data_IF_348812018461
#
_entry.id   IF_348812018461
#
_cell.length_a   1.000
_cell.length_b   1.000
_cell.length_c   1.000
_cell.angle_alpha   90.00
_cell.angle_beta   90.00
_cell.angle_gamma   90.00
#
_symmetry.space_group_name_H-M   'P 1'
#
loop_
_entity.id
_entity.type
_entity.pdbx_description
1 polymer ?
#
# COMPACT_ATOMS: atom_id res chain seq x y z
N UNK A 1 -15.16 8.52 -1.74
CA UNK A 1 -16.32 7.05 -1.36
C UNK A 1 -16.80 7.27 -0.28
N UNK A 2 -18.15 7.66 -0.25
CA UNK A 2 -18.40 7.40 1.66
C UNK A 2 -18.31 6.16 2.02
N UNK A 3 -18.66 6.17 3.30
CA UNK A 3 -19.36 4.94 4.14
C UNK A 3 -20.52 4.36 3.91
N UNK A 4 -20.73 3.11 4.51
CA UNK A 4 -21.95 2.35 4.33
C UNK A 4 -23.19 2.88 4.84
N UNK A 5 -22.86 3.75 5.52
CA UNK A 5 -24.22 4.67 6.74
C UNK A 5 -24.64 5.82 5.68
N UNK A 6 -24.06 5.43 4.52
CA UNK A 6 -24.78 6.73 3.57
C UNK A 6 -25.01 5.90 2.40
N UNK A 7 -25.89 6.76 1.63
CA UNK A 7 -25.96 6.33 0.03
C UNK A 7 -26.03 7.63 -0.63
N UNK A 8 -25.30 7.22 -2.20
CA UNK A 8 -25.44 8.03 -2.86
C UNK A 8 -25.97 7.52 -4.16
N UNK A 9 -26.73 8.65 -5.11
CA UNK A 9 -27.46 8.65 -6.05
C UNK A 9 -26.85 9.09 -7.29
N UNK A 10 -26.98 8.21 -8.29
CA UNK A 10 -26.36 9.14 -9.74
C UNK A 10 -27.40 9.47 -10.01
N UNK A 11 -28.70 9.73 -10.13
CA UNK A 11 -29.66 10.32 -10.76
C UNK A 11 -30.05 12.07 -10.52
N UNK A 12 -29.52 12.05 -9.43
CA UNK A 12 -29.84 13.79 -9.01
C UNK A 12 -28.31 13.88 -8.29
N UNK A 13 -27.08 13.28 -7.97
CA UNK A 13 -26.10 13.72 -7.33
C UNK A 13 -26.31 13.89 -5.81
N UNK A 14 -26.69 13.32 -5.28
CA UNK A 14 -27.19 13.64 -4.23
C UNK A 14 -26.73 12.56 -2.91
N UNK A 15 -26.06 12.77 -1.88
CA UNK A 15 -26.07 11.61 -0.79
C UNK A 15 -26.58 11.70 -0.01
N UNK A 16 -27.35 10.82 0.90
CA UNK A 16 -28.51 10.46 1.50
C UNK A 16 -27.92 10.12 2.87
N UNK A 17 -28.44 10.11 4.17
CA UNK A 17 -28.12 9.78 5.32
C UNK A 17 -29.39 9.10 6.16
N UNK A 18 -29.11 8.22 7.09
CA UNK A 18 -29.86 7.08 7.77
C UNK A 18 -30.98 6.69 7.42
N UNK A 19 -32.72 7.39 7.21
CA UNK A 19 -33.49 6.70 6.91
C UNK A 19 -34.11 7.00 5.63
N UNK A 20 -33.77 8.16 4.86
CA UNK A 20 -33.81 8.88 4.09
C UNK A 20 -32.83 8.35 2.69
N UNK A 21 -31.31 7.58 3.78
CA UNK A 21 -30.55 7.05 2.53
C UNK A 21 -30.80 5.63 2.19
N UNK A 22 -31.52 4.85 3.48
CA UNK A 22 -32.54 3.71 3.46
C UNK A 22 -33.53 3.22 2.01
N UNK A 23 -34.12 4.67 2.23
CA UNK A 23 -35.45 4.62 1.34
C UNK A 23 -35.03 5.33 -0.11
N UNK A 24 -33.76 5.75 -0.11
CA UNK A 24 -33.45 5.93 -1.54
C UNK A 24 -33.01 4.83 -1.84
N UNK A 25 -32.24 4.23 -1.49
CA UNK A 25 -31.78 3.51 -1.77
C UNK A 25 -32.77 2.15 -2.26
N UNK A 26 -33.61 2.12 -1.22
CA UNK A 26 -34.90 0.87 -1.82
C UNK A 26 -35.86 1.28 -2.69
N UNK A 27 -35.55 2.71 -2.91
CA UNK A 27 -36.43 3.43 -4.56
C UNK A 27 -35.59 3.22 -5.23
N UNK A 28 -34.38 3.24 -5.61
CA UNK A 28 -32.98 3.15 -7.05
C UNK A 28 -33.03 1.64 -7.35
N UNK A 29 -33.41 0.43 -5.84
CA UNK A 29 -33.20 -0.81 -6.43
C UNK A 29 -34.37 -1.38 -7.11
N UNK A 30 -35.63 -0.68 -6.85
CA UNK A 30 -36.65 -1.04 -7.37
C UNK A 30 -37.28 -0.25 -8.27
N UNK A 31 -36.72 0.41 -8.85
CA UNK A 31 -37.57 1.66 -9.54
C UNK A 31 -36.38 2.47 -10.30
N UNK A 32 -36.41 2.78 -11.66
CA UNK A 32 -35.72 3.77 -12.56
C UNK A 32 -36.39 5.55 -11.74
N UNK A 33 -36.99 5.69 -11.32
CA UNK A 33 -37.83 6.94 -10.99
C UNK A 33 -36.75 7.68 -10.02
N UNK A 34 -36.54 8.86 -10.51
CA UNK A 34 -36.03 9.89 -9.56
C UNK A 34 -36.27 9.58 -7.95
N UNK A 35 -35.93 9.36 -6.87
CA UNK A 35 -36.09 9.80 -5.64
C UNK A 35 -36.28 11.18 -5.03
N UNK A 36 -37.11 11.67 -4.67
CA UNK A 36 -37.22 13.14 -3.85
C UNK A 36 -37.27 12.22 -2.23
N UNK A 37 -36.84 13.42 -1.91
CA UNK A 37 -36.90 13.40 -0.20
C UNK A 37 -38.25 13.99 0.17
N UNK A 38 -38.41 14.05 1.48
CA UNK A 38 -39.60 15.34 1.85
C UNK A 38 -39.34 16.61 1.52
N UNK A 39 -40.39 17.63 0.61
CA UNK A 39 -39.79 18.75 0.65
C UNK A 39 -39.26 20.16 2.28
N UNK A 40 -39.44 19.43 3.23
CA UNK A 40 -39.96 19.83 4.33
C UNK A 40 -38.82 18.92 5.24
N UNK A 41 -37.74 18.32 4.69
CA UNK A 41 -36.76 17.85 4.88
C UNK A 41 -35.42 18.78 5.47
N UNK A 42 -34.89 18.72 7.01
CA UNK A 42 -34.23 20.25 7.10
C UNK A 42 -32.88 20.06 6.74
N UNK A 43 -32.20 18.67 7.28
CA UNK A 43 -31.23 18.44 6.58
C UNK A 43 -30.86 19.09 5.05
N UNK A 44 -31.99 18.38 3.98
CA UNK A 44 -31.56 18.72 3.01
C UNK A 44 -31.74 20.12 2.25
N UNK A 45 -32.53 20.83 3.42
CA UNK A 45 -32.48 22.36 3.01
C UNK A 45 -31.16 23.05 3.34
N UNK A 46 -30.80 22.70 4.47
CA UNK A 46 -29.19 22.64 4.93
C UNK A 46 -28.03 22.80 3.69
N UNK A 47 -28.08 21.38 3.27
CA UNK A 47 -27.13 21.34 2.26
C UNK A 47 -28.01 19.98 1.25
N UNK A 48 -27.97 20.85 0.52
CA UNK A 48 -29.26 20.45 -1.35
C UNK A 48 -28.36 18.54 -1.38
N UNK A 49 -27.20 18.64 -1.49
CA UNK A 49 -26.66 17.76 -1.55
C UNK A 49 -26.38 16.73 -1.09
N UNK A 50 -26.48 16.92 0.07
CA UNK A 50 -25.89 15.87 1.60
C UNK A 50 -25.10 16.84 1.77
N UNK A 51 -23.31 15.99 1.09
CA UNK A 51 -22.45 16.61 1.62
C UNK A 51 -22.53 18.51 1.03
N UNK A 52 -21.64 19.37 2.45
CA UNK A 52 -21.97 20.35 2.01
C UNK A 52 -20.69 20.81 1.49
N UNK A 53 -21.41 22.29 -0.07
CA UNK A 53 -20.08 22.12 -1.11
C UNK A 53 -19.84 24.17 -0.59
N UNK A 54 -20.70 24.60 0.63
CA UNK A 54 -19.67 25.47 1.35
C UNK A 54 -20.02 26.15 2.59
N UNK A 55 -19.14 26.66 3.35
CA UNK A 55 -19.08 27.16 4.67
C UNK A 55 -20.13 27.20 5.43
N UNK A 56 -21.35 27.70 4.95
CA UNK A 56 -22.81 28.25 5.28
C UNK A 56 -23.39 26.90 5.21
N UNK A 57 -23.25 26.40 4.55
CA UNK A 57 -24.05 24.53 4.96
C UNK A 57 -23.61 23.67 5.99
N UNK A 58 -22.09 23.42 5.60
CA UNK A 58 -21.82 23.24 7.33
C UNK A 58 -22.03 23.73 8.18
N UNK A 59 -21.75 25.09 8.84
CA UNK A 59 -22.38 25.66 9.87
C UNK A 59 -23.72 25.82 10.15
N UNK A 60 -24.95 25.20 9.22
CA UNK A 60 -26.09 24.87 9.18
C UNK A 60 -26.78 23.25 9.47
N UNK A 61 -25.76 22.84 9.11
CA UNK A 61 -25.82 21.02 9.53
C UNK A 61 -25.24 21.53 10.91
N UNK A 62 -24.39 21.90 11.24
CA UNK A 62 -23.71 21.84 12.40
C UNK A 62 -24.68 22.65 13.54
N UNK A 63 -25.80 23.70 13.15
CA UNK A 63 -26.77 23.79 13.90
C UNK A 63 -27.47 23.02 14.32
N UNK A 64 -28.17 21.99 12.85
CA UNK A 64 -29.37 21.00 13.51
C UNK A 64 -28.52 19.96 14.24
N UNK A 65 -27.47 19.97 14.29
CA UNK A 65 -27.15 18.67 15.21
C UNK A 65 -27.14 19.15 16.51
N UNK A 66 -27.12 20.72 16.55
CA UNK A 66 -26.74 20.97 17.93
C UNK A 66 -28.06 21.39 18.61
N UNK A 67 -29.06 21.67 18.00
CA UNK A 67 -30.75 22.23 17.85
C UNK A 67 -30.98 20.80 18.93
N UNK A 68 -31.54 21.31 20.25
CA UNK A 68 -31.50 20.70 21.64
C UNK A 68 -33.62 20.27 21.21
N UNK A 69 -34.18 21.01 20.05
CA UNK A 69 -35.58 21.10 19.81
C UNK A 69 -36.04 20.29 18.27
N UNK A 70 -34.67 20.36 17.71
CA UNK A 70 -34.64 19.61 16.40
C UNK A 70 -35.29 18.15 16.96
N UNK A 71 -35.99 18.05 15.19
CA UNK A 71 -36.46 16.61 15.17
C UNK A 71 -35.03 15.39 15.31
N UNK A 72 -35.22 14.52 16.09
CA UNK A 72 -34.23 13.32 16.15
C UNK A 72 -33.22 12.77 15.43
N UNK A 73 -34.16 12.90 14.76
CA UNK A 73 -33.92 11.90 12.90
C UNK A 73 -32.99 13.01 12.20
N UNK A 74 -33.60 13.77 11.95
CA UNK A 74 -32.78 14.98 11.24
C UNK A 74 -31.55 14.95 11.74
N UNK A 75 -31.45 15.67 13.43
CA UNK A 75 -30.06 15.66 13.81
C UNK A 75 -29.27 14.48 13.45
N UNK A 76 -29.67 13.28 13.43
CA UNK A 76 -28.78 11.97 13.49
C UNK A 76 -28.26 11.88 12.25
N UNK A 77 -29.19 12.35 11.08
CA UNK A 77 -28.52 12.40 9.95
C UNK A 77 -27.60 13.47 9.28
N UNK A 78 -28.12 14.96 9.61
CA UNK A 78 -26.81 15.64 9.90
C UNK A 78 -25.35 15.38 10.47
N UNK A 79 -25.86 14.70 11.40
CA UNK A 79 -24.56 14.13 12.36
C UNK A 79 -23.56 13.22 11.32
N UNK A 80 -24.23 12.11 10.72
CA UNK A 80 -23.82 11.58 9.37
C UNK A 80 -23.02 11.95 8.76
N UNK A 81 -23.84 12.71 8.10
CA UNK A 81 -23.63 13.59 6.75
C UNK A 81 -22.43 14.13 7.40
N UNK A 82 -22.03 15.41 8.40
CA UNK A 82 -20.92 15.62 8.66
C UNK A 82 -19.79 15.25 9.63
N UNK A 83 -19.79 13.80 9.98
CA UNK A 83 -18.83 12.76 10.29
C UNK A 83 -18.54 12.08 8.95
N UNK A 84 -19.03 11.67 7.89
CA UNK A 84 -18.33 11.48 6.51
C UNK A 84 -17.56 12.69 5.88
N UNK A 85 -18.05 14.07 6.04
CA UNK A 85 -17.16 14.65 5.28
C UNK A 85 -16.34 15.16 6.06
N UNK A 86 -16.11 15.40 7.39
CA UNK A 86 -15.15 15.43 8.17
C UNK A 86 -13.99 13.97 7.92
N UNK A 87 -14.41 12.50 7.88
CA UNK A 87 -13.28 12.12 7.52
C UNK A 87 -13.07 11.60 6.16
N UNK A 88 -13.59 12.72 4.77
CA UNK A 88 -13.27 12.62 3.96
C UNK A 88 -12.46 14.00 4.08
N UNK A 89 -12.85 14.60 4.23
CA UNK A 89 -11.37 15.87 4.68
C UNK A 89 -10.43 15.80 5.30
N UNK A 90 -10.17 14.91 6.01
CA UNK A 90 -8.80 14.35 7.01
C UNK A 90 -8.00 13.24 5.39
N UNK A 91 -8.63 12.93 5.16
CA UNK A 91 -8.09 11.88 4.11
C UNK A 91 -7.89 12.39 2.54
N UNK A 92 -7.91 14.26 2.84
CA UNK A 92 -6.99 14.84 1.77
C UNK A 92 -6.42 15.85 2.67
N UNK A 93 -5.15 16.10 1.27
CA UNK A 93 -3.81 16.90 2.11
C UNK A 93 -4.46 18.32 2.56
N UNK A 94 -3.79 19.02 3.30
CA UNK A 94 -4.43 20.51 3.96
C UNK A 94 -4.23 21.57 2.73
N UNK A 95 -3.35 21.66 1.94
CA UNK A 95 -2.86 22.26 0.18
C UNK A 95 -4.22 22.13 -0.75
N UNK A 96 -4.68 20.89 -0.65
CA UNK A 96 -5.61 20.63 -1.15
C UNK A 96 -7.58 20.58 -0.89
N UNK A 97 -7.60 21.16 0.39
CA UNK A 97 -8.35 21.03 1.04
C UNK A 97 -9.74 22.36 0.40
N UNK A 98 -10.77 22.56 0.32
CA UNK A 98 -11.43 23.36 -0.42
C UNK A 98 -12.14 24.04 0.30
N UNK A 99 -12.96 25.01 0.63
CA UNK A 99 -13.21 26.32 1.78
C UNK A 99 -14.44 25.97 2.70
N UNK A 100 -15.27 24.84 2.31
CA UNK A 100 -15.63 24.13 3.39
C UNK A 100 -14.83 22.97 4.42
N UNK A 101 -14.07 21.98 3.15
CA UNK A 101 -13.50 21.34 4.13
C UNK A 101 -12.61 22.19 5.43
N UNK A 102 -12.02 23.23 5.00
CA UNK A 102 -10.96 24.11 5.91
C UNK A 102 -11.95 24.47 7.03
N UNK A 103 -12.94 24.88 6.62
CA UNK A 103 -13.54 25.60 8.04
C UNK A 103 -14.34 24.63 8.43
N UNK A 104 -14.31 23.55 8.30
CA UNK A 104 -14.91 22.17 9.28
C UNK A 104 -13.73 22.21 9.97
N UNK A 105 -12.44 22.13 9.84
CA UNK A 105 -11.37 21.54 10.44
C UNK A 105 -10.76 22.72 10.92
N UNK A 106 -10.81 23.99 10.66
CA UNK A 106 -10.78 25.73 11.54
C UNK A 106 -11.53 25.43 12.99
N UNK A 107 -10.53 25.78 13.52
CA UNK A 107 -11.22 25.60 15.00
C UNK A 107 -11.91 24.43 15.84
N UNK A 108 -12.06 23.36 14.93
CA UNK A 108 -12.60 22.34 15.42
C UNK A 108 -13.97 22.63 16.02
N UNK A 109 -14.71 22.87 15.00
CA UNK A 109 -16.39 23.44 14.87
C UNK A 109 -16.88 22.23 14.83
N UNK A 110 -17.21 21.32 14.77
CA UNK A 110 -17.73 19.98 14.88
C UNK A 110 -16.63 19.09 15.65
N UNK A 111 -16.67 18.11 16.19
CA UNK A 111 -16.19 16.88 16.66
C UNK A 111 -17.35 15.52 16.47
N UNK A 112 -17.19 14.62 15.95
CA UNK A 112 -17.87 13.46 16.15
C UNK A 112 -18.26 13.27 17.08
N UNK A 113 -17.13 12.80 18.17
CA UNK A 113 -17.78 12.30 19.33
C UNK A 113 -18.25 12.84 20.58
N UNK A 114 -18.20 14.05 20.52
CA UNK A 114 -18.92 15.48 21.38
C UNK A 114 -19.92 16.01 20.86
N UNK A 115 -19.84 15.96 19.50
CA UNK A 115 -21.24 16.71 19.02
C UNK A 115 -22.40 15.27 18.62
N UNK A 116 -22.26 14.09 18.78
CA UNK A 116 -23.35 13.22 18.75
C UNK A 116 -24.42 13.28 19.17
N UNK A 117 -25.29 13.21 18.54
CA UNK A 117 -26.99 13.34 19.25
C UNK A 117 -27.66 12.23 19.72
N UNK A 118 -27.63 12.81 21.17
CA UNK A 118 -28.58 11.54 21.89
C UNK A 118 -29.59 11.53 21.18
N UNK A 119 -30.11 9.83 20.79
CA UNK A 119 -31.06 9.87 19.89
C UNK A 119 -31.82 8.32 20.43
N UNK A 120 -33.02 8.28 20.85
CA UNK A 120 -32.95 6.63 20.71
C UNK A 120 -32.66 5.68 20.03
N UNK A 121 -32.34 4.05 20.42
CA UNK A 121 -32.36 3.33 19.15
C UNK A 121 -33.68 2.85 18.41
N UNK A 122 -34.96 3.41 18.79
CA UNK A 122 -35.72 3.53 17.43
C UNK A 122 -35.39 4.49 16.21
N UNK A 123 -34.89 5.49 16.36
CA UNK A 123 -34.64 6.53 15.68
C UNK A 123 -33.99 6.45 14.64
N UNK A 124 -32.62 5.12 14.85
CA UNK A 124 -31.58 4.95 14.04
C UNK A 124 -31.53 3.65 13.57
N UNK A 125 -31.79 3.90 12.47
CA UNK A 125 -31.65 2.50 11.20
C UNK A 125 -30.65 1.48 11.63
N UNK A 126 -31.76 0.20 12.05
CA UNK A 126 -30.56 -1.10 12.12
C UNK A 126 -30.19 -1.84 11.02
N UNK A 127 -31.00 -1.05 9.83
CA UNK A 127 -30.10 -1.63 8.41
C UNK A 127 -29.30 -0.33 7.32
N UNK A 128 -28.22 -0.90 7.24
CA UNK A 128 -28.03 0.01 6.45
C UNK A 128 -28.34 0.12 4.96
N UNK A 129 -28.41 0.95 4.44
CA UNK A 129 -28.70 1.20 2.46
C UNK A 129 -28.59 0.10 1.90
N UNK A 130 -29.26 -0.23 1.18
CA UNK A 130 -29.09 -1.54 0.06
C UNK A 130 -28.15 -1.11 -0.97
N UNK A 131 -27.00 -1.08 -0.67
CA UNK A 131 -25.81 -0.90 -1.64
C UNK A 131 -25.34 -1.74 -1.65
N UNK A 132 -25.36 -3.16 -3.06
CA UNK A 132 -24.51 -3.71 -3.27
C UNK A 132 -24.29 -5.30 -2.03
N UNK A 133 -25.29 -4.80 -1.71
CA UNK A 133 -25.37 -6.12 -0.27
C UNK A 133 -26.23 -7.26 -0.76
N UNK A 134 -27.09 -7.14 -1.49
CA UNK A 134 -28.11 -7.81 -2.09
C UNK A 134 -27.19 -8.86 -2.91
N UNK A 135 -26.13 -8.29 -3.77
CA UNK A 135 -25.30 -9.60 -4.30
C UNK A 135 -23.99 -10.31 -3.67
N UNK A 136 -24.14 -9.30 -1.98
CA UNK A 136 -23.27 -10.51 -0.92
C UNK A 136 -23.94 -11.36 -0.38
N UNK A 137 -25.91 -10.74 -0.12
CA UNK A 137 -26.65 -12.20 0.52
C UNK A 137 -26.91 -13.58 -0.14
N UNK A 138 -27.06 -13.51 -2.03
CA UNK A 138 -26.72 -14.08 -2.91
C UNK A 138 -25.48 -15.09 -2.78
N UNK A 139 -24.69 -14.40 -2.42
CA UNK A 139 -23.29 -15.22 -2.83
C UNK A 139 -22.16 -14.92 -1.24
N UNK A 140 -22.55 -15.83 0.07
CA UNK A 140 -21.87 -16.09 0.27
C UNK A 140 -21.11 -17.63 0.39
N UNK A 141 -20.49 -17.44 -0.45
CA UNK A 141 -19.30 -18.76 -1.31
C UNK A 141 -18.32 -17.29 -0.73
N UNK A 142 -17.17 -17.79 -0.41
CA UNK A 142 -15.57 -17.27 -0.53
C UNK A 142 -15.41 -16.69 -1.66
N UNK A 143 -15.57 -14.93 -1.59
CA UNK A 143 -14.74 -14.39 -2.83
C UNK A 143 -13.47 -14.85 -3.14
N UNK A 144 -13.79 -16.03 -3.60
CA UNK A 144 -12.30 -16.76 -3.40
C UNK A 144 -11.46 -15.61 -4.95
N UNK A 145 -11.06 -14.96 -4.84
CA UNK A 145 -9.54 -14.27 -5.65
C UNK A 145 -8.66 -14.85 -5.88
N UNK A 146 -8.60 -16.08 -6.88
CA UNK A 146 -7.36 -16.47 -6.87
C UNK A 146 -5.68 -15.66 -7.15
N UNK A 147 -5.13 -16.12 -7.14
CA UNK A 147 -3.49 -15.69 -7.46
C UNK A 147 -3.56 -15.45 -8.88
N UNK A 148 -3.48 -14.54 -9.38
CA UNK A 148 -3.09 -14.23 -10.77
C UNK A 148 -1.61 -15.76 -11.35
N UNK A 149 -2.14 -16.10 -12.62
CA UNK A 149 -0.73 -16.71 -12.63
C UNK A 149 0.62 -15.68 -12.97
N UNK A 150 1.44 -16.60 -13.41
CA UNK A 150 2.94 -16.11 -13.48
C UNK A 150 2.40 -15.78 -14.86
N UNK A 151 1.87 -15.43 -15.68
CA UNK A 151 1.88 -14.99 -17.23
C UNK A 151 0.99 -13.63 -16.81
N UNK A 152 0.20 -13.68 -15.93
CA UNK A 152 -0.71 -13.01 -15.74
C UNK A 152 -0.26 -11.47 -14.79
N UNK A 153 0.84 -11.93 -13.92
CA UNK A 153 1.43 -11.08 -13.19
C UNK A 153 1.73 -9.97 -13.71
N UNK A 154 2.64 -9.31 -14.95
CA UNK A 154 2.62 -8.41 -15.76
C UNK A 154 1.42 -7.36 -15.78
N UNK A 155 0.26 -8.22 -15.77
CA UNK A 155 -1.52 -7.48 -16.13
C UNK A 155 -1.36 -6.95 -15.09
N UNK A 156 -0.85 -5.62 -14.90
CA UNK A 156 -1.24 -4.80 -13.90
C UNK A 156 -2.74 -4.39 -13.22
N UNK A 157 -3.75 -3.84 -14.39
CA UNK A 157 -4.71 -4.07 -13.72
C UNK A 157 -5.47 -5.32 -13.14
N UNK A 158 -4.74 -6.76 -14.06
CA UNK A 158 -5.70 -7.43 -13.52
C UNK A 158 -5.43 -7.68 -12.31
N UNK A 159 -4.06 -7.50 -11.88
CA UNK A 159 -3.13 -8.08 -10.55
C UNK A 159 -3.24 -7.06 -9.50
N UNK A 160 -3.74 -5.80 -9.53
CA UNK A 160 -4.47 -4.63 -8.98
C UNK A 160 -5.55 -5.25 -7.92
N UNK A 161 -6.64 -6.11 -8.83
CA UNK A 161 -7.68 -7.28 -8.11
C UNK A 161 -7.30 -7.90 -7.30
N UNK A 162 -6.42 -8.06 -7.40
CA UNK A 162 -5.78 -9.51 -6.30
C UNK A 162 -5.25 -8.89 -5.21
N UNK A 163 -4.45 -7.75 -5.31
CA UNK A 163 -4.34 -7.20 -4.48
C UNK A 163 -4.76 -6.21 -3.58
N UNK A 164 -5.83 -5.41 -4.07
CA UNK A 164 -6.96 -4.73 -3.44
C UNK A 164 -7.61 -5.94 -2.97
N UNK A 165 -8.05 -6.71 -2.87
CA UNK A 165 -8.32 -7.84 -2.17
C UNK A 165 -7.82 -8.55 -0.45
N UNK A 166 -6.45 -9.11 -1.29
CA UNK A 166 -6.05 -9.84 -0.50
C UNK A 166 -4.84 -8.95 0.52
N UNK A 167 -4.50 -7.71 -0.29
CA UNK A 167 -3.09 -6.91 0.41
C UNK A 167 -3.17 -5.76 0.57
N UNK A 168 -4.68 -4.96 0.97
CA UNK A 168 -4.79 -3.67 1.48
C UNK A 168 -3.94 -3.00 2.17
N UNK A 169 -3.80 -1.75 2.37
CA UNK A 169 -3.00 -1.42 3.69
C UNK A 169 -4.32 -1.43 4.94
N UNK A 170 -3.65 -2.22 5.89
CA UNK A 170 -4.06 -2.47 7.11
C UNK A 170 -4.56 -4.07 7.43
N UNK A 171 -4.77 -4.59 6.24
CA UNK A 171 -4.88 -5.93 6.38
C UNK A 171 -3.65 -6.76 7.11
N UNK A 172 -3.92 -8.17 7.78
CA UNK A 172 -2.70 -8.75 8.30
C UNK A 172 -2.00 -9.15 7.20
N UNK A 173 -2.32 -9.30 5.84
CA UNK A 173 -1.18 -9.91 4.97
C UNK A 173 -1.34 -8.73 3.90
N UNK A 174 -0.30 -7.24 4.56
CA UNK A 174 -0.09 -6.48 3.88
C UNK A 174 0.90 -6.39 2.92
N UNK A 175 0.94 -5.97 1.86
CA UNK A 175 2.56 -6.15 0.80
C UNK A 175 3.29 -4.62 1.07
N UNK A 176 4.20 -4.61 1.03
CA UNK A 176 5.08 -3.38 1.74
C UNK A 176 5.64 -3.11 -0.04
N UNK A 177 5.68 -1.78 -0.48
CA UNK A 177 6.12 -1.11 -1.34
C UNK A 177 4.90 -0.90 -2.15
N UNK A 178 3.48 -1.24 -2.16
CA UNK A 178 2.39 -1.48 -2.48
C UNK A 178 1.64 0.78 -2.21
N UNK A 179 1.49 1.53 -3.10
CA UNK A 179 0.55 2.69 -2.98
C UNK A 179 -0.58 2.52 -3.04
N UNK A 180 -1.93 2.57 -2.06
CA UNK A 180 -2.97 2.82 -2.10
C UNK A 180 -3.72 3.86 -1.59
N UNK A 181 -4.16 4.84 -2.23
CA UNK A 181 -5.18 5.66 -0.93
C UNK A 181 -6.26 6.03 -0.97
N UNK A 182 -6.76 6.78 0.11
CA UNK A 182 -8.00 6.79 0.50
C UNK A 182 -9.27 6.79 -0.31
N UNK A 183 -9.06 6.92 -1.68
CA UNK A 183 -9.96 6.65 -2.86
C UNK A 183 -10.13 5.20 -3.06
N UNK A 184 -9.09 4.05 -3.07
CA UNK A 184 -9.18 2.94 -3.16
C UNK A 184 -8.65 2.72 -4.13
N UNK A 185 -8.02 3.78 -5.13
CA UNK A 185 -6.91 3.71 -5.81
C UNK A 185 -5.42 3.05 -6.13
N UNK A 186 -5.33 1.99 -6.50
CA UNK A 186 -3.66 1.53 -7.04
C UNK A 186 -2.74 2.61 -7.51
N UNK A 187 -2.06 2.76 -7.03
CA UNK A 187 -0.66 2.94 -8.03
C UNK A 187 0.10 2.26 -8.75
N UNK A 188 -0.20 2.41 -10.06
CA UNK A 188 0.46 1.38 -10.90
C UNK A 188 1.47 1.43 -11.05
N UNK A 189 2.63 2.59 -10.55
CA UNK A 189 4.24 2.38 -11.02
C UNK A 189 4.99 1.21 -9.33
N UNK A 190 4.14 1.68 -8.41
CA UNK A 190 4.59 0.48 -7.42
C UNK A 190 4.17 -0.72 -7.11
N UNK A 191 2.68 -0.78 -8.45
CA UNK A 191 2.20 -2.21 -8.51
C UNK A 191 3.34 -2.94 -9.82
N UNK A 192 4.05 -2.16 -10.79
CA UNK A 192 4.41 -2.54 -11.74
C UNK A 192 5.77 -2.65 -10.78
N UNK A 193 6.43 -2.32 -10.50
CA UNK A 193 7.90 -2.52 -9.39
C UNK A 193 7.55 -3.69 -8.84
N UNK A 194 6.84 -3.82 -7.67
CA UNK A 194 6.34 -5.54 -7.25
C UNK A 194 5.88 -6.73 -8.22
N UNK A 195 5.44 -6.22 -9.24
CA UNK A 195 5.01 -7.02 -10.28
C UNK A 195 6.45 -7.98 -11.29
N UNK A 196 7.12 -6.91 -11.60
CA UNK A 196 8.31 -7.10 -11.80
C UNK A 196 9.27 -8.32 -11.00
N UNK A 197 9.57 -7.71 -9.85
CA UNK A 197 10.24 -8.38 -9.21
C UNK A 197 9.75 -9.87 -8.54
N UNK A 198 8.09 -9.80 -7.92
CA UNK A 198 7.73 -10.84 -8.21
C UNK A 198 7.65 -12.03 -9.73
N UNK A 199 7.75 -11.54 -10.91
CA UNK A 199 7.82 -12.39 -12.15
C UNK A 199 9.50 -12.70 -12.28
N UNK A 200 10.20 -12.38 -11.89
CA UNK A 200 11.62 -12.58 -11.92
C UNK A 200 12.42 -13.70 -11.17
N UNK A 201 11.47 -13.88 -9.74
CA UNK A 201 11.94 -14.57 -8.95
C UNK A 201 10.64 -15.99 -8.79
N UNK A 202 11.39 -16.81 -8.76
CA UNK A 202 10.55 -18.35 -8.95
C UNK A 202 10.59 -18.82 -7.89
N UNK A 203 11.32 -18.64 -6.93
CA UNK A 203 11.68 -19.44 -5.43
C UNK A 203 10.60 -18.54 -4.45
N UNK A 204 10.06 -19.59 -3.93
CA UNK A 204 8.80 -19.08 -2.86
C UNK A 204 9.82 -18.57 -1.58
N UNK A 205 10.87 -19.05 -1.27
CA UNK A 205 12.04 -18.79 0.13
C UNK A 205 13.30 -17.57 -0.15
N UNK A 206 13.11 -17.26 -1.05
CA UNK A 206 14.57 -16.45 -1.96
C UNK A 206 13.77 -14.66 -2.28
N UNK A 207 12.25 -14.84 -2.49
CA UNK A 207 11.55 -14.25 -3.42
C UNK A 207 11.65 -12.68 -1.85
N UNK A 208 11.45 -12.63 -0.80
CA UNK A 208 11.34 -11.66 -0.60
C UNK A 208 12.67 -10.71 -0.06
N UNK A 209 13.76 -11.59 -0.15
CA UNK A 209 15.22 -10.65 -0.13
C UNK A 209 15.20 -10.26 -1.25
N UNK A 210 15.07 -10.84 -2.54
CA UNK A 210 14.94 -10.50 -3.96
C UNK A 210 14.30 -9.22 -4.19
N UNK A 211 12.97 -8.95 -3.72
CA UNK A 211 12.32 -8.41 -3.68
C UNK A 211 12.40 -6.97 -3.15
N UNK A 212 13.15 -6.96 -1.63
CA UNK A 212 14.06 -6.31 -0.72
C UNK A 212 15.04 -5.24 -2.37
N UNK A 213 16.18 -5.95 -2.35
CA UNK A 213 17.06 -6.11 -3.08
C UNK A 213 16.63 -5.34 -4.66
N UNK A 214 15.91 -5.44 -4.80
CA UNK A 214 15.39 -4.86 -6.18
C UNK A 214 14.56 -3.88 -5.74
N UNK A 215 13.89 -3.43 -4.99
CA UNK A 215 13.25 -2.56 -4.25
C UNK A 215 15.02 -1.19 -4.36
N UNK A 216 15.80 -1.34 -3.26
CA UNK A 216 16.54 -0.91 -3.29
C UNK A 216 17.22 -0.52 -4.63
N UNK A 217 17.43 -1.52 -5.66
CA UNK A 217 17.62 -0.71 -6.87
C UNK A 217 17.20 0.45 -7.33
N UNK A 218 15.75 -0.14 -7.65
CA UNK A 218 14.92 0.72 -8.04
C UNK A 218 14.93 1.93 -6.95
N UNK A 219 15.39 2.23 -5.78
CA UNK A 219 15.41 3.52 -5.01
C UNK A 219 16.48 4.21 -5.07
N UNK A 220 17.15 3.52 -6.15
CA UNK A 220 18.47 4.80 -5.93
C UNK A 220 18.44 5.28 -8.05
N UNK A 221 18.22 6.20 -8.16
CA UNK A 221 17.82 6.78 -9.70
C UNK A 221 19.72 6.90 -10.19
N UNK A 222 19.49 6.10 -11.55
CA UNK A 222 20.59 5.93 -12.26
C UNK A 222 21.68 4.40 -11.68
N UNK A 223 21.07 3.97 -10.82
CA UNK A 223 22.10 3.27 -10.05
C UNK A 223 22.34 1.84 -10.87
N UNK A 224 21.09 1.50 -11.49
CA UNK A 224 20.94 0.20 -12.53
C UNK A 224 21.78 0.81 -13.92
N UNK A 225 22.01 2.08 -14.27
CA UNK A 225 22.30 2.47 -15.59
C UNK A 225 24.05 2.27 -15.37
N UNK A 226 24.45 2.66 -14.08
CA UNK A 226 25.95 2.09 -13.66
C UNK A 226 26.32 0.84 -13.67
N UNK A 227 25.79 -0.06 -13.27
CA UNK A 227 25.74 -1.41 -13.40
C UNK A 227 25.78 -1.80 -15.14
N UNK A 228 24.92 -1.13 -15.95
CA UNK A 228 24.93 -1.64 -17.35
C UNK A 228 26.16 -1.31 -17.88
N UNK A 229 26.80 0.24 -17.12
CA UNK A 229 28.13 0.51 -18.06
C UNK A 229 29.15 -0.45 -17.37
N UNK A 230 29.44 -0.98 -15.90
CA UNK A 230 29.96 -1.78 -15.89
C UNK A 230 30.22 -2.87 -16.51
N UNK A 231 29.25 -3.69 -16.90
CA UNK A 231 28.76 -4.54 -18.07
C UNK A 231 29.51 -4.19 -19.07
N UNK A 232 28.51 -3.14 -19.58
CA UNK A 232 29.54 -3.04 -20.90
C UNK A 232 31.31 -2.70 -20.96
N UNK A 233 31.52 -2.34 -19.95
CA UNK A 233 33.21 -1.62 -20.32
C UNK A 233 34.04 -3.90 -19.83
N UNK A 234 33.30 -4.68 -19.03
CA UNK A 234 33.58 -5.68 -19.16
C UNK A 234 33.56 -6.62 -20.19
N UNK A 235 32.46 -6.26 -20.96
CA UNK A 235 31.95 -6.96 -22.18
C UNK A 235 31.63 -6.27 -23.51
N UNK A 236 32.79 -5.56 -23.93
CA UNK A 236 33.34 -4.98 -25.00
C UNK A 236 32.50 -5.85 -26.36
N UNK A 237 32.69 -7.06 -26.65
CA UNK A 237 32.40 -8.04 -27.69
C UNK A 237 30.98 -8.30 -27.53
N UNK A 238 30.17 -7.69 -26.48
CA UNK A 238 28.77 -8.30 -26.24
C UNK A 238 27.84 -7.39 -25.26
N UNK A 239 27.84 -5.94 -25.50
CA UNK A 239 27.64 -4.62 -24.68
C UNK A 239 25.84 -5.01 -24.22
N UNK A 240 25.53 -4.75 -23.64
CA UNK A 240 24.17 -4.74 -22.87
C UNK A 240 23.07 -3.87 -24.09
N UNK A 241 22.04 -4.64 -24.49
CA UNK A 241 21.05 -4.04 -25.58
C UNK A 241 19.96 -4.81 -24.78
N UNK A 242 18.99 -3.76 -24.81
CA UNK A 242 17.15 -4.00 -24.57
C UNK A 242 17.04 -5.26 -25.46
N UNK A 243 15.74 -5.99 -24.93
CA UNK A 243 15.18 -6.37 -25.50
C UNK A 243 14.59 -5.42 -26.77
N UNK A 244 13.83 -5.66 -28.35
CA UNK A 244 13.24 -5.30 -28.94
C UNK A 244 11.85 -5.55 -28.82
N UNK A 245 11.07 -4.82 -29.61
CA UNK A 245 9.69 -4.81 -29.82
C UNK A 245 8.91 -4.94 -28.44
N UNK A 246 7.62 -5.44 -29.11
CA UNK A 246 6.50 -5.42 -27.91
C UNK A 246 6.14 -6.85 -27.52
N UNK A 247 7.16 -7.31 -27.51
CA UNK A 247 7.51 -9.00 -26.84
C UNK A 247 9.06 -9.17 -26.26
N UNK A 248 8.26 -9.79 -24.90
CA UNK A 248 9.53 -10.27 -23.98
C UNK A 248 9.73 -11.30 -23.61
N UNK A 249 11.04 -11.48 -23.67
CA UNK A 249 11.17 -12.83 -23.29
C UNK A 249 12.28 -12.98 -21.74
N UNK A 250 11.45 -13.15 -20.98
CA UNK A 250 12.03 -13.20 -19.44
C UNK A 250 12.08 -14.43 -18.92
N UNK A 251 13.52 -14.50 -18.64
CA UNK A 251 13.41 -16.37 -18.11
C UNK A 251 13.44 -15.94 -16.19
N UNK A 252 12.77 -16.83 -15.50
CA UNK A 252 12.59 -16.66 -14.05
C UNK A 252 14.10 -17.32 -13.39
N UNK A 253 14.30 -16.56 -12.45
CA UNK A 253 15.39 -17.19 -11.45
C UNK A 253 15.22 -18.12 -10.81
N UNK A 254 15.55 -18.96 -10.54
CA UNK A 254 15.58 -19.71 -9.14
C UNK A 254 16.68 -19.44 -8.58
N UNK A 255 16.55 -19.18 -7.24
CA UNK A 255 17.98 -18.93 -6.03
C UNK A 255 17.58 -20.21 -5.59
N UNK A 256 18.80 -20.47 -5.21
CA UNK A 256 18.44 -22.26 -4.48
C UNK A 256 18.70 -21.42 -2.93
N UNK A 257 18.35 -22.31 -2.16
CA UNK A 257 17.65 -21.15 -0.15
C UNK A 257 19.00 -21.38 0.13
N UNK A 258 20.24 -21.79 0.28
CA UNK A 258 21.20 -21.91 0.82
C UNK A 258 22.23 -20.53 0.28
N UNK A 259 21.64 -19.93 -0.89
CA UNK A 259 22.36 -18.62 -1.21
C UNK A 259 21.87 -17.02 -1.10
N UNK A 260 20.33 -17.39 0.21
CA UNK A 260 19.74 -16.08 0.58
C UNK A 260 20.43 -15.36 0.81
N UNK A 261 20.94 -15.48 1.98
CA UNK A 261 22.21 -14.85 2.58
C UNK A 261 23.28 -13.53 1.37
N UNK A 262 23.04 -14.51 0.10
CA UNK A 262 24.28 -13.77 -0.98
C UNK A 262 23.30 -12.89 -2.12
N UNK A 263 22.09 -12.84 -1.35
CA UNK A 263 21.43 -12.23 -2.80
C UNK A 263 21.58 -10.26 -2.27
N UNK A 264 22.50 -9.60 -3.27
CA UNK A 264 22.66 -8.04 -3.07
C UNK A 264 21.86 -7.66 -4.36
N UNK A 265 21.98 -6.22 -4.00
CA UNK A 265 21.74 -5.47 -5.20
C UNK A 265 22.78 -5.51 -6.40
N UNK A 266 23.37 -5.77 -6.51
CA UNK A 266 24.27 -6.01 -7.57
C UNK A 266 24.06 -7.50 -8.16
N UNK A 267 23.76 -8.78 -7.61
CA UNK A 267 23.08 -10.20 -7.82
C UNK A 267 22.14 -9.50 -8.45
N UNK A 268 20.81 -8.98 -8.24
CA UNK A 268 19.57 -8.26 -8.57
C UNK A 268 19.68 -7.67 -9.93
N UNK A 269 20.26 -7.02 -9.97
CA UNK A 269 21.15 -5.64 -11.25
C UNK A 269 21.75 -6.42 -12.69
N UNK A 270 22.40 -7.90 -12.30
CA UNK A 270 22.91 -8.80 -13.31
C UNK A 270 21.97 -9.46 -13.62
N UNK A 271 21.14 -10.17 -13.02
CA UNK A 271 19.43 -10.74 -13.06
C UNK A 271 18.42 -10.27 -14.42
N UNK A 272 18.75 -8.89 -13.93
CA UNK A 272 18.20 -7.38 -14.84
C UNK A 272 18.70 -7.62 -16.02
N UNK A 273 20.32 -7.43 -16.04
CA UNK A 273 21.08 -7.50 -17.48
C UNK A 273 21.20 -8.68 -17.94
N UNK A 274 21.08 -9.90 -17.77
CA UNK A 274 20.69 -10.69 -18.06
C UNK A 274 19.51 -10.76 -18.81
N UNK A 275 18.33 -10.84 -18.12
CA UNK A 275 17.38 -10.54 -18.99
C UNK A 275 16.99 -9.48 -20.00
N UNK A 276 18.03 -8.72 -19.91
CA UNK A 276 17.87 -7.19 -20.94
C UNK A 276 16.98 -6.24 -20.68
N UNK A 277 16.69 -6.31 -19.55
CA UNK A 277 14.76 -5.24 -18.67
C UNK A 277 16.08 -3.79 -18.89
N UNK A 278 15.01 -3.62 -19.88
CA UNK A 278 14.92 -1.54 -20.20
C UNK A 278 15.53 -0.83 -19.14
N UNK A 279 16.03 -0.04 -18.30
CA UNK A 279 16.47 0.85 -17.58
C UNK A 279 15.25 1.63 -17.13
N UNK A 280 14.64 2.24 -18.63
CA UNK A 280 13.43 2.76 -18.13
C UNK A 280 11.98 2.09 -17.23
N UNK A 281 12.39 0.90 -17.17
CA UNK A 281 11.48 -0.30 -16.83
C UNK A 281 12.00 -0.22 -14.83
N UNK A 282 13.24 -0.04 -14.23
CA UNK A 282 13.80 0.21 -13.24
C UNK A 282 13.19 1.52 -12.76
N UNK A 283 13.07 2.93 -13.15
CA UNK A 283 13.20 4.08 -13.33
C UNK A 283 11.28 3.99 -13.28
N UNK A 284 11.15 3.40 -13.71
CA UNK A 284 9.47 3.57 -13.73
C UNK A 284 9.06 2.51 -12.23
N UNK A 285 9.50 1.92 -11.87
CA UNK A 285 9.23 1.32 -10.39
C UNK A 285 10.04 2.17 -9.06
N UNK A 286 10.75 3.18 -9.46
CA UNK A 286 11.05 3.91 -8.44
C UNK A 286 10.02 4.09 -7.52
N UNK A 287 9.10 4.21 -6.97
CA UNK A 287 8.02 4.68 -6.19
C UNK A 287 7.46 3.10 -5.45
N UNK A 288 7.93 2.37 -5.74
CA UNK A 288 7.97 0.96 -5.35
C UNK A 288 9.09 0.51 -4.66
N UNK A 289 10.17 0.88 -5.35
CA UNK A 289 11.46 1.03 -4.25
C UNK A 289 11.59 2.19 -3.45
N UNK A 290 11.33 3.02 -3.00
CA UNK A 290 10.90 4.08 -2.36
C UNK A 290 9.78 3.91 -0.76
N UNK A 291 8.93 3.16 -1.05
CA UNK A 291 8.07 2.98 -0.78
C UNK A 291 8.76 1.94 0.27
N UNK A 292 8.77 0.59 -0.33
CA UNK A 292 9.79 -0.17 0.53
C UNK A 292 10.61 0.14 1.55
N UNK A 293 11.66 0.75 0.86
CA UNK A 293 12.83 1.67 1.41
C UNK A 293 12.09 2.04 3.32
N UNK A 294 10.83 3.28 2.91
CA UNK A 294 10.41 4.03 3.98
C UNK A 294 9.63 2.79 4.72
N UNK A 295 9.03 1.60 4.42
CA UNK A 295 8.62 0.70 5.22
C UNK A 295 9.92 -0.07 6.11
N UNK A 296 10.69 -0.24 5.71
CA UNK A 296 11.64 -0.88 6.27
C UNK A 296 12.55 0.09 7.29
N UNK A 297 12.59 1.56 7.16
CA UNK A 297 12.74 2.15 8.26
C UNK A 297 12.31 1.96 9.22
N UNK A 298 10.67 1.93 8.96
CA UNK A 298 10.00 1.78 9.82
C UNK A 298 9.42 0.70 10.83
N UNK A 299 9.35 -0.39 10.21
CA UNK A 299 10.05 -1.78 11.18
C UNK A 299 11.51 -2.15 11.54
N UNK A 300 12.71 -1.89 10.79
CA UNK A 300 13.55 -1.83 11.72
C UNK A 300 13.86 -3.48 11.04
N UNK A 301 13.45 -3.82 9.79
CA UNK A 301 13.93 -4.78 9.08
C UNK A 301 15.40 -5.36 8.57
N UNK A 302 16.38 -3.68 8.70
CA UNK A 302 17.59 -4.16 7.85
C UNK A 302 18.54 -3.26 9.06
N UNK A 303 19.85 -3.38 9.11
CA UNK A 303 20.74 -2.97 9.75
C UNK A 303 20.65 -1.60 9.58
N UNK A 304 20.43 -0.60 10.70
CA UNK A 304 20.47 0.64 10.51
C UNK A 304 21.63 1.67 9.38
N UNK A 305 22.76 1.16 9.89
CA UNK A 305 23.49 1.66 8.42
C UNK A 305 23.66 1.45 7.44
N UNK A 306 23.07 0.28 7.07
CA UNK A 306 22.73 0.08 5.40
C UNK A 306 21.92 1.15 4.98
N UNK A 307 20.44 0.92 5.94
CA UNK A 307 19.22 1.85 5.56
C UNK A 307 19.64 3.57 4.84
N UNK A 308 20.77 4.00 6.37
CA UNK A 308 20.87 5.51 6.64
C UNK A 308 21.87 5.53 4.93
N UNK A 309 22.76 4.58 4.56
CA UNK A 309 23.96 4.92 3.61
C UNK A 309 22.97 4.37 1.95
N UNK A 310 22.16 3.87 2.41
CA UNK A 310 21.17 3.65 0.72
C UNK A 310 20.11 4.81 0.69
N UNK A 311 19.67 5.72 1.61
CA UNK A 311 18.95 7.12 1.59
C UNK A 311 20.11 8.67 1.63
N UNK A 312 20.57 8.19 1.59
CA UNK A 312 22.03 9.29 1.66
C UNK A 312 22.72 9.25 0.17
N UNK A 313 22.60 7.87 -0.36
CA UNK A 313 23.09 8.08 -1.68
C UNK A 313 21.44 8.44 -2.51
N UNK A 314 20.68 7.47 -2.26
CA UNK A 314 19.07 8.27 -2.70
C UNK A 314 19.44 9.94 -2.79
N UNK A 315 19.13 10.27 -1.55
CA UNK A 315 19.24 11.45 -1.98
C UNK A 315 20.31 12.61 -2.55
N UNK A 316 21.84 12.32 -2.42
CA UNK A 316 22.58 12.50 -3.18
C UNK A 316 22.27 12.06 -4.68
N UNK A 317 21.56 10.98 -5.38
CA UNK A 317 21.45 11.02 -6.83
C UNK A 317 20.27 11.75 -7.24
N UNK A 318 18.80 12.08 -6.25
CA UNK A 318 17.85 12.72 -6.29
C UNK A 318 18.45 14.22 -6.78
N UNK A 319 19.77 15.05 -5.90
CA UNK A 319 20.01 16.26 -6.03
C UNK A 319 20.49 15.76 -7.70
N UNK A 320 21.53 15.39 -8.49
CA UNK A 320 21.99 15.00 -9.57
C UNK A 320 21.36 15.28 -10.64
N UNK A 321 20.34 14.04 -10.29
CA UNK A 321 19.59 13.08 -11.72
C UNK A 321 17.91 13.91 -12.06
N UNK A 322 17.31 14.28 -10.04
CA UNK A 322 16.25 14.78 -10.56
C UNK A 322 15.37 13.07 -10.31
N UNK A 323 13.86 13.32 -10.11
CA UNK A 323 13.01 11.94 -9.95
C UNK A 323 13.55 11.30 -11.17
N UNK A 324 13.42 9.89 -10.80
CA UNK A 324 13.06 8.77 -12.44
C UNK A 324 11.65 9.14 -13.32
N UNK A 325 12.24 9.34 -14.32
CA UNK A 325 10.61 9.50 -15.54
C UNK A 325 9.74 8.36 -15.18
N UNK A 326 8.50 8.94 -15.37
CA UNK A 326 7.41 7.56 -15.61
C UNK A 326 7.56 7.21 -17.31
N UNK A 327 6.94 6.02 -17.35
CA UNK A 327 6.30 5.49 -18.48
C UNK A 327 5.11 6.01 -18.85
N UNK A 328 4.16 7.46 -19.77
CA UNK A 328 3.55 7.56 -19.41
C UNK A 328 2.32 6.99 -19.43
N UNK A 329 2.48 5.69 -20.23
CA UNK A 329 0.96 5.14 -20.81
C UNK A 329 0.72 3.69 -19.80
N UNK A 330 1.89 3.60 -18.60
CA UNK A 330 1.86 2.83 -17.26
C UNK A 330 2.01 3.63 -16.08
N UNK A 331 1.70 4.76 -16.20
CA UNK A 331 1.49 5.82 -14.75
C UNK A 331 0.11 5.80 -14.79
N UNK A 332 0.46 6.39 -13.13
CA UNK A 332 -0.94 7.07 -12.21
C UNK A 332 -2.31 5.82 -11.30
N UNK A 333 -2.66 6.32 -11.27
CA UNK A 333 -3.54 5.89 -9.95
C UNK A 333 -4.92 4.99 -11.04
N UNK A 334 -4.79 3.59 -10.91
CA UNK A 334 -5.98 2.64 -11.14
C UNK A 334 -7.19 3.24 -10.32
N UNK A 335 -8.34 3.57 -11.35
CA UNK A 335 -9.63 3.20 -10.22
C UNK A 335 -9.79 2.17 -9.86
N UNK A 336 -9.77 1.87 -8.59
CA UNK A 336 -11.28 0.63 -8.48
C UNK A 336 -12.82 0.75 -9.15
N UNK A 337 -12.91 -0.96 -9.45
CA UNK A 337 -14.67 -0.78 -10.09
C UNK A 337 -15.10 -1.11 -9.21
N UNK A 338 -16.68 -1.20 -9.38
CA UNK A 338 -17.46 -1.52 -8.57
C UNK A 338 -17.30 -2.74 -7.85
N UNK A 339 -16.81 -4.03 -8.34
CA UNK A 339 -16.61 -4.70 -7.83
C UNK A 339 -15.37 -4.64 -6.65
N UNK A 340 -14.56 -4.44 -7.28
CA UNK A 340 -13.59 -3.72 -6.15
C UNK A 340 -13.48 -3.45 -4.88
N UNK A 341 -14.73 -2.17 -4.71
CA UNK A 341 -15.11 -1.20 -3.97
C UNK A 341 -16.10 -2.53 -2.86
N UNK A 342 -16.80 -3.39 -3.82
CA UNK A 342 -17.63 -4.51 -2.90
C UNK A 342 -16.47 -5.41 -1.98
N UNK A 343 -15.35 -5.78 -2.95
CA UNK A 343 -14.42 -6.74 -2.11
C UNK A 343 -13.97 -6.06 -1.00
N UNK A 344 -13.87 -4.84 -0.80
CA UNK A 344 -12.59 -4.14 -0.06
C UNK A 344 -14.35 -3.50 1.11
N UNK A 345 -15.65 -3.42 1.17
CA UNK A 345 -16.35 -3.08 1.87
C UNK A 345 -16.58 -4.55 2.64
N UNK A 346 -16.75 -5.74 2.22
CA UNK A 346 -16.65 -6.91 2.79
C UNK A 346 -15.32 -7.06 3.56
N UNK A 347 -14.46 -7.20 3.06
CA UNK A 347 -12.60 -7.40 3.32
C UNK A 347 -12.72 -6.55 5.00
N UNK A 348 -12.85 -4.97 4.77
CA UNK A 348 -12.66 -4.35 5.80
C UNK A 348 -13.68 -4.83 7.18
N UNK A 349 -15.32 -5.06 7.02
CA UNK A 349 -16.06 -5.19 8.08
C UNK A 349 -15.76 -6.97 8.57
N UNK A 350 -15.27 -7.31 7.95
CA UNK A 350 -14.63 -8.57 8.38
C UNK A 350 -13.25 -8.60 9.38
N UNK A 351 -12.21 -7.36 9.16
CA UNK A 351 -10.99 -7.05 9.46
C UNK A 351 -12.30 -6.18 11.28
N UNK A 352 -13.08 -5.03 11.02
CA UNK A 352 -13.56 -4.64 12.23
C UNK A 352 -14.23 -5.45 12.84
N UNK A 353 -15.09 -6.84 12.32
CA UNK A 353 -15.82 -7.62 13.12
C UNK A 353 -14.59 -8.43 13.96
N UNK A 354 -13.58 -8.50 13.69
CA UNK A 354 -12.64 -9.51 14.07
C UNK A 354 -12.30 -8.85 15.67
N UNK A 355 -12.72 -7.99 15.78
CA UNK A 355 -12.01 -6.94 16.59
C UNK A 355 -10.67 -6.26 16.06
N UNK A 356 -10.56 -5.82 14.85
CA UNK A 356 -9.67 -5.02 14.64
C UNK A 356 -9.90 -3.62 14.36
N UNK A 357 -8.96 -2.39 14.30
CA UNK A 357 -9.30 -1.25 13.82
C UNK A 357 -9.54 -1.49 11.94
N UNK A 358 -10.16 0.12 11.85
CA UNK A 358 -10.74 -0.11 10.86
C UNK A 358 -9.85 -0.07 9.79
N UNK A 359 -9.62 -1.09 8.46
CA UNK A 359 -8.70 -0.52 8.15
C UNK A 359 -8.12 0.76 7.44
N UNK A 360 -8.83 1.69 7.11
CA UNK A 360 -8.77 2.91 6.93
C UNK A 360 -7.79 3.85 7.69
N UNK A 361 -7.86 3.64 8.77
CA UNK A 361 -7.01 4.36 9.71
C UNK A 361 -5.51 3.88 9.81
N UNK A 362 -4.78 3.21 8.93
CA UNK A 362 -3.62 2.80 8.81
C UNK A 362 -2.63 3.94 8.34
N UNK A 363 -1.95 4.23 8.77
CA UNK A 363 -0.85 5.73 8.02
C UNK A 363 -0.33 5.05 6.90
N UNK A 364 -0.30 3.53 6.12
CA UNK A 364 0.03 2.93 5.11
C UNK A 364 -0.81 3.89 4.31
N UNK A 365 -2.21 3.89 4.18
CA UNK A 365 -2.59 4.72 3.56
C UNK A 365 -2.11 6.30 2.80
N UNK A 366 -2.42 6.60 1.94
CA UNK A 366 -1.95 8.08 1.37
C UNK A 366 -3.39 8.90 1.02
N UNK A 367 -3.35 9.93 1.73
CA UNK A 367 -3.78 10.61 1.11
C UNK A 367 -4.23 11.05 -0.09
N UNK A 368 -5.71 11.76 -0.75
CA UNK A 368 -6.12 11.60 -1.91
C UNK A 368 -5.43 12.72 -2.16
N UNK A 369 -4.39 12.83 -3.75
CA UNK A 369 -3.68 13.68 -4.18
C UNK A 369 -2.22 13.59 -3.33
N UNK A 370 -1.79 13.49 -2.65
CA UNK A 370 -0.40 13.20 -2.05
C UNK A 370 0.13 12.79 -3.17
N UNK A 371 1.82 13.00 -3.56
CA UNK A 371 2.36 12.53 -4.03
C UNK A 371 2.66 11.32 -3.21
N UNK A 372 3.34 10.24 -4.38
CA UNK A 372 3.98 8.91 -4.17
C UNK A 372 5.14 8.91 -3.99
N UNK A 373 5.55 9.92 -4.72
CA UNK A 373 7.17 10.52 -4.65
C UNK A 373 7.54 11.28 -3.92
N UNK A 374 8.10 10.52 -2.23
CA UNK A 374 8.33 12.09 -1.40
C UNK A 374 9.86 11.91 -1.58
N UNK A 375 10.31 13.56 -1.55
CA UNK A 375 11.70 13.81 -1.21
C UNK A 375 11.95 13.46 -0.21
N UNK A 376 11.75 13.21 0.73
CA UNK A 376 11.84 12.48 2.37
C UNK A 376 11.75 11.03 2.47
N UNK A 377 12.47 10.24 3.18
CA UNK A 377 11.64 9.14 3.31
C UNK A 377 10.37 9.73 5.04
N UNK A 378 8.87 9.39 5.05
CA UNK A 378 8.70 9.62 6.55
C UNK A 378 9.03 9.55 7.76
N UNK A 379 9.28 8.07 7.73
CA UNK A 379 10.22 7.58 8.50
C UNK A 379 11.58 7.88 8.71
N UNK A 380 12.32 8.79 7.91
CA UNK A 380 13.60 9.74 8.17
C UNK A 380 14.16 9.41 9.64
N UNK A 381 13.10 10.56 10.30
CA UNK A 381 13.55 11.01 11.56
C UNK A 381 13.88 9.58 12.62
N UNK A 382 12.98 8.54 12.22
CA UNK A 382 13.02 7.42 12.89
C UNK A 382 14.92 6.71 12.74
N UNK A 383 15.26 7.17 11.52
CA UNK A 383 16.73 6.93 11.60
C UNK A 383 17.87 7.32 12.35
N UNK A 384 17.27 9.13 12.38
CA UNK A 384 17.96 9.64 13.09
C UNK A 384 17.68 9.70 14.85
N UNK A 385 16.81 9.13 15.41
CA UNK A 385 17.20 8.49 16.52
C UNK A 385 17.24 7.23 17.15
N UNK A 386 17.53 6.18 15.82
CA UNK A 386 17.66 4.88 16.12
C UNK A 386 19.33 5.34 16.63
N UNK A 387 20.06 6.11 16.61
CA UNK A 387 21.30 6.51 16.27
C UNK A 387 21.88 6.56 17.52
N UNK A 388 21.40 5.76 18.78
CA UNK A 388 22.05 5.87 20.12
C UNK A 388 22.92 4.30 19.78
N UNK A 389 23.97 4.44 20.13
CA UNK A 389 25.39 4.89 20.30
C UNK A 389 26.41 5.03 19.72
N UNK A 390 27.01 6.04 19.41
CA UNK A 390 28.48 6.11 19.06
C UNK A 390 29.39 5.28 19.62
N UNK A 391 29.83 3.98 19.47
CA UNK A 391 30.97 3.07 19.99
C UNK A 391 32.11 4.25 19.62
N UNK A 392 32.16 5.14 21.15
CA UNK A 392 33.93 6.27 21.01
C UNK A 392 34.97 5.64 21.14
N UNK A 393 35.46 5.55 20.44
CA UNK A 393 37.02 4.49 20.45
C UNK A 393 37.83 5.06 21.58
N UNK A 394 37.86 4.78 23.01
CA UNK A 394 38.87 5.01 23.73
C UNK A 394 39.67 4.13 23.99
N UNK A 395 41.20 4.09 23.39
CA UNK A 395 42.02 3.25 24.09
C UNK A 395 42.45 3.41 25.70
N UNK A 396 42.18 2.39 26.59
CA UNK A 396 43.13 2.49 27.50
C UNK A 396 43.80 0.58 27.79
N UNK A 397 44.50 0.55 27.17
CA UNK A 397 45.37 -0.66 27.33
C UNK A 397 46.19 -0.51 29.26
N UNK A 398 45.09 -1.70 30.14
CA UNK A 398 46.44 -2.08 31.21
C UNK A 398 45.79 -2.87 31.60
N UNK A 399 46.28 -3.69 32.06
CA UNK A 399 46.46 -4.71 32.80
C UNK A 399 45.95 -5.63 34.13
N UNK A 400 44.98 -6.38 34.37
CA UNK A 400 45.53 -7.55 35.39
C UNK A 400 44.01 -8.40 35.84
N UNK A 401 44.09 -9.62 35.09
CA UNK A 401 43.69 -10.63 36.16
C UNK A 401 44.06 -10.90 37.91
N UNK A 402 43.57 -11.45 38.87
CA UNK A 402 42.34 -12.89 38.71
C UNK A 402 41.39 -12.91 39.36
N UNK A 403 40.52 -14.08 39.07
CA UNK A 403 40.50 -15.29 39.93
C UNK A 403 39.22 -15.36 40.93
N UNK A 404 37.96 -15.67 40.84
CA UNK A 404 37.52 -16.50 41.79
C UNK A 404 36.16 -17.08 40.94
N UNK A 405 36.14 -18.86 41.37
CA UNK A 405 35.24 -19.70 41.61
C UNK A 405 33.79 -18.80 42.16
N UNK A 406 32.92 -19.67 41.89
CA UNK A 406 32.34 -20.94 42.22
C UNK A 406 30.95 -21.17 41.25
N UNK A 407 30.39 -22.44 40.45
CA UNK A 407 29.42 -23.04 40.44
C UNK A 407 29.90 -24.10 41.35
N UNK A 408 28.40 -24.36 42.00
CA UNK A 408 28.36 -26.35 41.84
C UNK A 408 27.03 -26.41 41.21
N UNK A 409 27.01 -27.76 40.08
CA UNK A 409 25.74 -28.74 40.60
C UNK A 409 24.10 -28.69 40.16
N UNK A 410 23.64 -29.35 39.60
CA UNK A 410 24.05 -30.91 38.71
C UNK A 410 22.26 -31.30 38.10
N UNK A 411 22.23 -31.89 36.96
CA UNK A 411 22.01 -33.00 36.70
C UNK A 411 21.76 -32.98 35.14
N UNK A 412 22.91 -33.91 34.45
CA UNK A 412 22.23 -34.83 33.11
C UNK A 412 22.03 -36.24 33.28
N UNK A 413 21.85 -37.30 32.78
CA UNK A 413 21.54 -37.07 30.96
C UNK A 413 20.50 -37.83 30.31
N UNK A 414 20.18 -37.65 29.28
CA UNK A 414 20.02 -38.67 28.73
C UNK A 414 20.36 -38.21 26.90
N UNK A 415 21.54 -39.74 26.57
CA UNK A 415 21.96 -39.79 25.20
C UNK A 415 21.11 -39.67 24.32
N UNK A 416 21.30 -39.16 22.83
CA UNK A 416 21.46 -39.92 21.76
C UNK A 416 22.88 -39.47 21.04
N UNK A 417 23.73 -40.47 20.46
CA UNK A 417 24.32 -40.00 18.99
C UNK A 417 24.05 -40.18 17.82
N UNK A 418 24.26 -39.16 17.09
CA UNK A 418 24.16 -39.85 15.24
C UNK A 418 25.63 -39.06 14.70
N UNK A 419 26.67 -39.70 14.24
CA UNK A 419 27.55 -39.00 13.54
C UNK A 419 26.75 -38.33 12.33
N UNK A 420 28.14 -37.01 11.98
CA UNK A 420 27.90 -36.14 10.87
C UNK A 420 29.14 -35.94 10.24
N UNK A 421 29.95 -36.76 9.24
CA UNK A 421 30.90 -36.28 8.08
C UNK A 421 31.09 -35.26 7.73
N UNK A 422 32.37 -34.59 8.28
CA UNK A 422 32.67 -33.14 7.76
C UNK A 422 32.81 -33.53 6.21
N UNK A 423 32.68 -32.76 5.42
CA UNK A 423 32.86 -32.61 3.66
C UNK A 423 33.22 -31.27 3.69
N UNK A 424 34.51 -30.72 4.03
CA UNK A 424 34.80 -29.63 3.38
C UNK A 424 34.61 -29.86 1.96
N UNK A 425 33.98 -29.29 0.70
CA UNK A 425 34.28 -29.05 -0.52
C UNK A 425 34.60 -27.26 -0.39
N UNK A 426 35.66 -27.13 -0.95
CA UNK A 426 36.19 -26.32 -1.53
C UNK A 426 35.61 -25.37 -2.95
N UNK A 427 35.54 -24.54 -2.46
CA UNK A 427 34.78 -23.41 -3.55
C UNK A 427 35.34 -23.59 -5.04
N UNK A 428 35.13 -23.81 -6.17
CA UNK A 428 35.39 -23.72 -7.75
C UNK A 428 34.64 -22.61 -8.48
N UNK A 429 34.99 -21.73 -8.62
CA UNK A 429 34.38 -20.19 -9.00
C UNK A 429 34.22 -20.29 -10.77
N UNK A 430 34.73 -21.78 -11.63
CA UNK A 430 34.93 -21.97 -12.87
C UNK A 430 33.58 -22.72 -13.43
N UNK A 431 32.41 -23.49 -12.60
CA UNK A 431 31.61 -24.45 -13.42
C UNK A 431 30.19 -23.33 -13.97
N UNK A 432 29.59 -23.77 -14.81
CA UNK A 432 28.72 -23.09 -15.72
C UNK A 432 27.31 -23.40 -14.60
N UNK A 433 27.04 -22.31 -14.25
CA UNK A 433 25.27 -22.56 -14.02
C UNK A 433 24.48 -23.21 -14.67
N UNK A 434 24.04 -24.26 -13.86
CA UNK A 434 22.83 -25.14 -14.37
C UNK A 434 21.62 -23.84 -14.58
N UNK A 435 21.36 -23.88 -16.11
CA UNK A 435 20.20 -23.03 -16.02
C UNK A 435 18.85 -24.21 -16.18
N UNK A 436 17.89 -24.42 -15.71
CA UNK A 436 16.22 -24.53 -15.75
C UNK A 436 15.62 -23.53 -15.66
N UNK A 437 15.22 -22.87 -17.41
CA UNK A 437 14.01 -22.30 -16.91
C UNK A 437 13.43 -22.04 -18.38
N UNK A 438 12.12 -22.32 -18.21
CA UNK A 438 11.10 -22.34 -19.49
C UNK A 438 10.52 -21.15 -19.72
N UNK A 439 11.38 -20.96 -20.78
CA UNK A 439 10.19 -19.03 -21.60
C UNK A 439 9.43 -19.26 -21.38
N UNK A 440 8.99 -17.92 -20.11
CA UNK A 440 7.66 -17.27 -20.62
C UNK A 440 7.42 -16.34 -21.60
N UNK A 441 6.95 -16.06 -22.84
CA UNK A 441 6.68 -15.53 -23.85
C UNK A 441 5.50 -14.90 -23.13
N UNK A 442 5.23 -13.46 -23.84
CA UNK A 442 4.56 -12.23 -22.99
C UNK A 442 4.15 -11.71 -24.39
N UNK A 443 3.17 -11.14 -24.52
CA UNK A 443 2.50 -10.59 -25.97
C UNK A 443 2.28 -8.99 -25.40
N UNK A 444 2.64 -8.17 -25.37
CA UNK A 444 2.10 -6.73 -25.08
C UNK A 444 0.48 -7.12 -26.26
N UNK A 445 -0.23 -7.44 -25.67
CA UNK A 445 -1.97 -6.61 -26.36
C UNK A 445 -1.92 -5.45 -26.82
N UNK A 446 -2.07 -4.52 -28.08
CA UNK A 446 -2.38 -3.81 -29.04
C UNK A 446 -3.91 -3.83 -28.12
N UNK A 447 -4.60 -2.31 -27.62
CA UNK A 447 -5.40 -2.22 -27.60
C UNK A 447 -5.53 -0.17 -28.45
N UNK A 448 -6.85 -0.82 -29.58
CA UNK A 448 -7.52 0.37 -29.67
C UNK A 448 -8.52 0.75 -29.10
#
# INVERSE_FOLDING_TARGET
>A
MLSYVLYYTEHNNTVYAGWTGLTASKNDFHSEALFRHDPHHEVYHAAKRGLPMTPNEVKNLIALVRDPQGVPSYRFEAHLILSEFQAITTRVPTSQLDRAMRWLVDASNFDTNRDRPHTSHEDIPTEGPMRDLASIQDEVGEIYMPRPEAIDTMMIDKYAEYIIYRHFPGSVNYIHGIAMDHMRRVNRRTLFGYALAQFLCSSGDTRPQFVRCFAMLAALPGRYQEYINEYNENNPNSPFREQPGPMFTVYRVFIDRDHDDFIDIKVVATILIDNKIPPSWVDHAYPFGLRVLDQLVKTSQMPHATLVSVDDDRRRRLRSTGVPPAIVAWDGWRPPSPGDHLRLSVAFERVYMTGGNYPTTSIEWIKVGDDVNYPELRHRALLDTLGYESENPQFTEDNNLPDHRTQPDRRDPVHDEATHTENHRTFDPSRPRGRSASPIIRTLSNRR
#
